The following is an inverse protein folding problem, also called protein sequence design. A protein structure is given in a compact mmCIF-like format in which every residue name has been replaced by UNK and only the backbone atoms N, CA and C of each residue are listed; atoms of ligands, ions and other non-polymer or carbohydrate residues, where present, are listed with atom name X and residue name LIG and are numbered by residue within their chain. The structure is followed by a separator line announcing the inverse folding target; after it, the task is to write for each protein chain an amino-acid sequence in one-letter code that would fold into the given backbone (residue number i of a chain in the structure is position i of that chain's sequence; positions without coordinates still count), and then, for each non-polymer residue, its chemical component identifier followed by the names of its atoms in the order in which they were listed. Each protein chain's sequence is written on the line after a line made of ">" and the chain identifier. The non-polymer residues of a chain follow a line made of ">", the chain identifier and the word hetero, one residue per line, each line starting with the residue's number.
data_IF_496919240816
#
_entry.id   IF_496919240816
#
_cell.length_a   1.000
_cell.length_b   1.000
_cell.length_c   1.000
_cell.angle_alpha   90.00
_cell.angle_beta   90.00
_cell.angle_gamma   90.00
#
_symmetry.space_group_name_H-M   'P 1'
#
loop_
_entity.id
_entity.type
_entity.pdbx_description
1 polymer ?
#
# COMPACT_ATOMS: atom_id res chain seq x y z
N UNK A 1 19.49 0.61 -22.91
CA UNK A 1 19.13 2.12 -22.93
C UNK A 1 17.26 2.41 -22.78
N UNK A 2 16.92 1.63 -24.08
CA UNK A 2 15.04 1.46 -23.92
C UNK A 2 14.74 1.29 -22.65
N UNK A 3 15.14 -0.04 -22.28
CA UNK A 3 14.18 -0.79 -21.29
C UNK A 3 14.55 -0.08 -20.12
N UNK A 4 15.57 0.60 -20.04
CA UNK A 4 15.39 1.76 -18.40
C UNK A 4 14.61 2.97 -18.33
N UNK A 5 14.17 3.47 -19.73
CA UNK A 5 13.14 4.41 -20.30
C UNK A 5 12.08 4.04 -20.42
N UNK A 6 11.26 2.18 -20.46
CA UNK A 6 10.01 2.27 -20.06
C UNK A 6 10.02 1.54 -18.81
N UNK A 7 10.35 1.22 -17.88
CA UNK A 7 10.57 1.34 -16.39
C UNK A 7 10.31 3.05 -15.91
N UNK A 8 10.93 3.28 -16.22
CA UNK A 8 11.32 4.94 -15.59
C UNK A 8 9.40 5.53 -16.02
N UNK A 9 8.95 4.87 -17.11
CA UNK A 9 7.43 5.55 -17.47
C UNK A 9 6.51 4.92 -16.75
N UNK A 10 6.95 3.47 -16.34
CA UNK A 10 5.80 2.62 -16.29
C UNK A 10 5.72 3.11 -14.30
N UNK A 11 6.98 3.47 -14.03
CA UNK A 11 6.76 4.22 -12.16
C UNK A 11 6.52 5.49 -12.35
N UNK A 12 6.60 6.15 -13.60
CA UNK A 12 5.73 7.18 -13.49
C UNK A 12 4.29 7.23 -13.69
N UNK A 13 3.86 6.37 -14.34
CA UNK A 13 2.23 5.63 -14.47
C UNK A 13 1.22 5.25 -13.40
N UNK A 14 2.69 4.29 -12.89
CA UNK A 14 2.38 4.00 -11.48
C UNK A 14 2.05 4.89 -9.83
N UNK A 15 2.97 5.62 -10.01
CA UNK A 15 3.03 6.79 -8.91
C UNK A 15 2.16 8.06 -9.57
N UNK A 16 1.22 8.13 -10.52
CA UNK A 16 0.66 9.20 -10.97
C UNK A 16 -1.16 8.51 -10.34
N UNK A 17 -1.34 7.45 -10.03
CA UNK A 17 -2.32 6.49 -9.81
C UNK A 17 -2.51 6.41 -8.30
N UNK A 18 -1.23 6.17 -7.67
CA UNK A 18 -0.96 5.50 -6.38
C UNK A 18 -1.58 6.61 -5.86
N UNK A 19 -0.46 7.85 -5.77
CA UNK A 19 -0.76 8.92 -4.82
C UNK A 19 -1.92 10.16 -4.87
N UNK A 20 -2.56 10.09 -6.04
CA UNK A 20 -3.90 10.84 -5.95
C UNK A 20 -4.82 9.57 -5.59
N UNK A 21 -4.87 8.60 -5.70
CA UNK A 21 -5.68 7.82 -4.63
C UNK A 21 -5.49 7.27 -3.34
N UNK A 22 -4.56 7.27 -2.84
CA UNK A 22 -4.16 7.20 -1.63
C UNK A 22 -4.47 8.21 -0.61
N UNK A 23 -4.43 10.16 -1.22
CA UNK A 23 -4.91 11.44 -0.60
C UNK A 23 -6.48 10.72 -0.94
N UNK A 24 -7.17 10.14 -1.93
CA UNK A 24 -8.75 10.46 -1.62
C UNK A 24 -8.95 9.48 -0.74
N UNK A 25 -8.39 8.42 -0.24
CA UNK A 25 -8.63 7.54 0.74
C UNK A 25 -8.36 7.94 1.82
N UNK A 26 -7.32 8.84 2.32
CA UNK A 26 -7.21 9.60 3.45
C UNK A 26 -8.07 10.50 3.95
N UNK A 27 -8.69 11.50 2.80
CA UNK A 27 -9.19 12.61 3.19
C UNK A 27 -10.81 11.96 2.96
N UNK A 28 -10.63 10.95 2.87
CA UNK A 28 -12.54 10.03 2.64
C UNK A 28 -12.01 9.16 4.33
N UNK A 29 -11.15 9.17 4.79
CA UNK A 29 -11.29 9.33 6.53
C UNK A 29 -10.96 10.07 6.86
N UNK A 30 -11.46 11.39 6.78
CA UNK A 30 -10.68 12.09 7.44
C UNK A 30 -9.15 12.89 7.80
N UNK A 31 -8.86 11.95 7.65
CA UNK A 31 -7.34 12.53 7.38
C UNK A 31 -6.67 13.21 5.93
N UNK A 32 -5.60 14.70 6.80
CA UNK A 32 -5.09 15.19 5.90
C UNK A 32 -3.88 14.78 4.70
N UNK A 33 -3.53 13.63 5.98
CA UNK A 33 -1.98 13.23 5.18
C UNK A 33 -2.11 11.55 5.15
N UNK A 34 -1.98 10.96 3.91
CA UNK A 34 -2.07 9.82 3.32
C UNK A 34 -1.17 9.13 3.99
N UNK A 35 -1.21 8.15 4.84
CA UNK A 35 -0.69 6.47 5.27
C UNK A 35 -0.15 5.09 4.66
N UNK A 36 0.47 4.79 5.64
CA UNK A 36 1.10 3.33 4.56
C UNK A 36 -0.46 2.57 4.50
N UNK A 37 -1.57 2.26 5.07
CA UNK A 37 -3.10 2.02 4.53
C UNK A 37 -3.45 2.59 3.25
N UNK A 38 -3.51 3.64 3.58
CA UNK A 38 -3.99 4.24 2.13
C UNK A 38 -3.18 4.30 0.98
N UNK A 39 -1.64 3.48 0.89
CA UNK A 39 -0.37 3.59 0.07
C UNK A 39 -1.33 2.23 -0.62
N UNK A 40 -1.30 1.59 0.61
CA UNK A 40 -0.93 -0.08 0.25
C UNK A 40 -2.63 -0.64 -0.32
N UNK A 41 -3.89 0.27 -0.32
CA UNK A 41 -5.15 0.31 -0.51
C UNK A 41 -5.10 0.37 -2.11
N UNK A 42 -4.75 2.11 -2.26
CA UNK A 42 -4.38 2.42 -3.73
C UNK A 42 -3.72 1.51 -4.60
N UNK A 43 -2.53 1.06 -3.70
CA UNK A 43 -2.04 -0.50 -4.79
C UNK A 43 -2.68 -1.36 -5.32
N UNK A 44 -3.78 -1.73 -4.25
CA UNK A 44 -4.33 -2.72 -4.43
C UNK A 44 -5.91 -2.58 -6.18
N UNK A 45 -5.57 -1.37 -6.54
CA UNK A 45 -6.56 -0.66 -7.89
C UNK A 45 -5.22 -0.91 -9.01
N UNK A 46 -4.43 -1.19 -8.89
CA UNK A 46 -3.05 -1.30 -9.75
C UNK A 46 -3.36 -1.97 -11.03
N UNK A 47 -3.02 -1.81 -12.10
CA UNK A 47 -3.56 -2.97 -13.34
C UNK A 47 -2.74 -4.27 -13.29
N UNK A 48 -1.76 -4.39 -12.43
CA UNK A 48 -1.31 -5.53 -12.10
C UNK A 48 -2.04 -7.01 -11.89
N UNK A 49 -2.70 -6.26 -10.69
CA UNK A 49 -3.61 -7.37 -9.95
C UNK A 49 -3.13 -7.88 -8.89
N UNK A 50 -1.68 -7.95 -8.97
CA UNK A 50 -0.81 -9.26 -8.26
C UNK A 50 -1.17 -8.95 -6.32
N UNK A 51 -0.83 -7.63 -6.01
CA UNK A 51 -1.36 -7.40 -4.78
C UNK A 51 -2.66 -7.65 -4.30
N UNK A 52 -3.67 -7.84 -4.89
CA UNK A 52 -5.25 -7.87 -4.69
C UNK A 52 -5.69 -9.77 -4.79
N UNK A 53 -4.77 -10.12 -5.80
CA UNK A 53 -4.88 -11.41 -6.19
C UNK A 53 -4.21 -12.10 -4.58
N UNK A 54 -3.13 -11.69 -4.23
CA UNK A 54 -2.32 -12.25 -3.05
C UNK A 54 -3.40 -12.16 -1.64
N UNK A 55 -4.05 -11.04 -1.67
CA UNK A 55 -4.57 -11.24 -0.55
C UNK A 55 -6.35 -12.17 -1.10
N UNK A 56 -6.51 -11.77 -2.00
CA UNK A 56 -7.89 -12.85 -1.61
C UNK A 56 -7.29 -14.43 -2.31
N UNK A 57 -6.10 -14.97 -2.34
CA UNK A 57 -5.66 -15.76 -1.92
C UNK A 57 -5.55 -16.44 -0.50
N UNK A 58 -5.59 -15.38 0.12
CA UNK A 58 -5.34 -15.48 1.70
C UNK A 58 -6.89 -15.02 2.34
N UNK A 59 -8.12 -14.73 1.03
CA UNK A 59 -9.78 -14.69 2.10
C UNK A 59 -9.73 -13.53 2.32
N UNK A 60 -8.55 -13.04 1.87
CA UNK A 60 -9.15 -10.97 2.07
C UNK A 60 -9.73 -10.48 1.24
N UNK A 61 -10.71 -9.38 1.39
CA UNK A 61 -10.90 -8.63 0.42
C UNK A 61 -10.09 -7.25 0.20
N UNK A 62 -10.15 -6.51 -0.82
CA UNK A 62 -9.91 -4.80 -0.29
C UNK A 62 -10.44 -4.29 0.59
N UNK A 63 -11.75 -4.19 1.00
CA UNK A 63 -12.90 -4.21 1.49
C UNK A 63 -12.81 -4.42 3.37
N UNK A 64 -12.19 -5.84 3.14
CA UNK A 64 -11.77 -6.14 4.49
C UNK A 64 -10.88 -5.17 5.28
N UNK A 65 -9.71 -5.12 4.53
CA UNK A 65 -8.47 -4.74 4.55
C UNK A 65 -8.35 -3.22 5.03
N UNK A 66 -9.39 -2.48 4.67
CA UNK A 66 -9.96 -0.93 4.32
C UNK A 66 -10.88 -1.03 5.87
N UNK A 67 -11.65 -1.65 6.16
CA UNK A 67 -12.30 -1.96 7.21
C UNK A 67 -11.33 -2.47 8.63
N UNK A 68 -10.47 -3.13 8.59
CA UNK A 68 -9.92 -3.59 9.51
C UNK A 68 -8.66 -2.53 9.86
N UNK A 69 -7.92 -1.74 9.06
CA UNK A 69 -7.15 -0.40 8.86
C UNK A 69 -7.80 0.77 9.16
N UNK A 70 -9.09 0.74 9.65
CA UNK A 70 -9.43 1.68 9.66
C UNK A 70 -10.09 1.49 11.30
N UNK A 71 -10.15 -0.05 11.69
CA UNK A 71 -10.79 -0.59 13.38
C UNK A 71 -9.23 -0.23 13.86
N UNK A 72 -8.09 -0.48 13.40
CA UNK A 72 -6.53 -0.25 14.23
C UNK A 72 -6.36 1.37 14.44
N UNK A 73 -6.44 1.81 13.45
CA UNK A 73 -6.43 3.24 13.66
C UNK A 73 -7.13 3.94 14.16
N UNK A 74 -8.22 3.51 14.89
CA UNK A 74 -9.46 3.93 15.76
C UNK A 74 -9.15 3.33 16.93
N UNK A 75 -8.22 2.63 17.18
CA UNK A 75 -7.98 1.56 18.69
C UNK A 75 -6.65 2.98 18.91
N UNK A 76 -5.96 2.82 18.39
CA UNK A 76 -4.61 3.50 17.90
C UNK A 76 -4.98 4.92 18.51
N UNK A 77 -5.70 5.51 18.04
CA UNK A 77 -6.61 6.76 18.51
C UNK A 77 -7.48 6.86 19.96
N UNK A 78 -7.87 6.05 20.06
CA UNK A 78 -8.65 6.13 21.10
C UNK A 78 -7.38 5.65 22.76
N UNK A 79 -6.52 5.10 22.32
CA UNK A 79 -5.59 4.20 23.73
C UNK A 79 -4.41 5.80 23.73
N UNK A 80 -4.16 6.70 22.34
CA UNK A 80 -3.40 7.98 22.43
C UNK A 80 -4.27 8.77 23.46
N UNK A 81 -5.19 9.01 23.74
CA UNK A 81 -5.88 9.63 24.67
C UNK A 81 -6.11 10.81 24.46
N UNK A 82 -7.87 11.25 23.92
CA UNK A 82 -8.17 12.53 24.19
C UNK A 82 -7.07 14.26 24.83
N UNK A 83 -6.24 14.62 23.47
CA UNK A 83 -5.44 15.72 23.33
C UNK A 83 -5.82 16.26 22.14
N UNK A 84 -6.78 17.24 22.22
CA UNK A 84 -7.41 18.52 21.58
C UNK A 84 -8.09 18.12 20.16
N UNK A 85 -9.35 17.42 20.26
CA UNK A 85 -10.36 17.74 19.07
C UNK A 85 -10.26 18.82 18.34
N UNK A 86 -8.81 18.85 17.43
CA UNK A 86 -8.92 19.32 16.32
C UNK A 86 -9.88 18.39 15.56
N UNK A 87 -11.21 18.97 15.51
CA UNK A 87 -11.77 18.38 14.57
C UNK A 87 -11.18 18.94 12.97
N UNK A 88 -10.16 17.96 12.02
CA UNK A 88 -9.60 17.90 11.18
C UNK A 88 -11.44 18.42 10.44
N UNK A 89 -11.29 19.67 9.83
CA UNK A 89 -12.39 19.84 9.08
C UNK A 89 -11.98 19.43 7.86
N UNK A 90 -13.22 18.04 7.37
CA UNK A 90 -13.37 17.43 6.04
C UNK A 90 -12.52 18.04 5.35
N UNK A 91 -11.14 17.66 4.52
CA UNK A 91 -10.05 18.04 3.77
C UNK A 91 -10.87 18.30 2.30
N UNK A 92 -12.06 19.13 2.49
CA UNK A 92 -13.08 18.89 1.44
C UNK A 92 -12.57 19.39 -0.18
N UNK A 93 -11.19 19.62 -0.43
CA UNK A 93 -10.46 20.42 -1.22
C UNK A 93 -9.27 19.69 -1.95
N UNK A 94 -8.86 18.76 -2.83
CA UNK A 94 -7.44 18.66 -3.47
C UNK A 94 -6.42 19.45 -2.92
N UNK A 95 -5.17 19.39 -2.31
CA UNK A 95 -3.96 20.04 -2.02
C UNK A 95 -3.39 20.54 -3.35
N UNK A 96 -3.76 21.79 -3.57
CA UNK A 96 -2.86 22.37 -4.82
C UNK A 96 -1.49 22.71 -4.23
N UNK A 97 -0.99 21.64 -3.86
CA UNK A 97 0.39 21.48 -3.36
C UNK A 97 1.34 20.83 -3.34
N UNK A 98 2.88 21.14 -3.00
CA UNK A 98 3.59 19.57 -2.57
C UNK A 98 3.25 18.45 -2.22
N UNK A 99 3.00 17.53 -2.75
CA UNK A 99 2.40 16.07 -2.24
C UNK A 99 3.22 16.09 -1.14
N UNK A 100 2.16 15.65 0.31
CA UNK A 100 2.39 15.61 1.60
C UNK A 100 1.68 14.23 2.05
N UNK A 101 2.78 13.12 2.68
CA UNK A 101 2.24 12.01 3.58
C UNK A 101 2.76 11.88 4.96
N UNK A 102 2.46 10.35 5.77
CA UNK A 102 2.95 10.42 6.32
C UNK A 102 4.32 9.77 6.75
N UNK A 103 5.24 10.06 7.38
CA UNK A 103 7.06 9.83 7.11
C UNK A 103 6.88 8.05 6.87
N UNK A 104 5.82 7.41 7.93
CA UNK A 104 6.10 5.99 7.46
C UNK A 104 5.24 5.60 5.90
N UNK A 105 4.59 6.43 5.90
CA UNK A 105 3.74 6.43 4.47
C UNK A 105 5.76 6.35 3.27
N UNK A 106 6.04 7.20 3.38
CA UNK A 106 7.47 7.71 2.69
C UNK A 106 8.28 6.55 2.48
N UNK A 107 9.04 6.16 3.87
CA UNK A 107 9.88 5.61 3.74
C UNK A 107 9.17 3.62 3.64
N UNK A 108 7.92 3.57 3.62
CA UNK A 108 7.49 2.23 2.76
C UNK A 108 7.64 1.97 1.66
N UNK A 109 7.30 3.46 0.84
CA UNK A 109 6.96 3.74 -0.63
C UNK A 109 8.59 3.69 -1.18
N UNK A 110 9.98 3.77 -0.78
CA UNK A 110 11.05 3.89 -0.45
C UNK A 110 12.01 2.77 -0.93
N UNK A 111 10.93 2.23 0.06
CA UNK A 111 11.33 0.52 0.19
C UNK A 111 10.88 -0.43 -0.63
N UNK A 112 9.63 -0.35 -1.21
CA UNK A 112 9.06 -0.89 -2.58
C UNK A 112 9.99 -0.27 -3.40
N UNK A 113 10.59 1.02 -3.81
CA UNK A 113 10.75 1.35 -4.79
C UNK A 113 12.29 0.41 -4.89
N UNK A 114 13.17 0.25 -3.85
CA UNK A 114 14.12 -0.60 -3.10
C UNK A 114 14.12 -2.15 -3.84
N UNK A 115 13.17 -2.42 -3.50
CA UNK A 115 12.52 -4.12 -3.81
C UNK A 115 12.24 -3.87 -5.37
N UNK A 116 11.49 -3.58 -6.15
CA UNK A 116 11.41 -3.35 -7.52
C UNK A 116 13.24 -2.97 -8.12
N UNK A 117 13.64 -2.17 -7.49
CA UNK A 117 15.29 -1.85 -8.34
C UNK A 117 15.78 -3.78 -8.24
N UNK A 118 15.87 -3.82 -6.86
CA UNK A 118 16.93 -5.34 -7.13
C UNK A 118 16.57 -6.11 -8.21
N UNK A 119 15.45 -5.92 -8.21
CA UNK A 119 14.44 -6.95 -8.89
C UNK A 119 14.80 -6.87 -10.75
N UNK A 120 15.34 -5.61 -10.84
CA UNK A 120 15.63 -4.73 -12.08
C UNK A 120 14.09 -4.62 -12.81
N UNK A 121 12.98 -4.66 -11.67
CA UNK A 121 11.80 -4.20 -12.72
C UNK A 121 11.23 -3.04 -12.24
N UNK A 122 10.01 -2.55 -12.47
CA UNK A 122 9.20 -1.32 -12.51
C UNK A 122 8.24 -1.46 -11.25
N UNK A 123 8.00 -0.65 -10.40
CA UNK A 123 7.31 -0.43 -9.28
C UNK A 123 6.07 -1.06 -9.56
N UNK A 124 5.79 -2.09 -8.97
CA UNK A 124 4.48 -2.97 -8.92
C UNK A 124 3.73 -2.63 -7.55
N UNK A 125 2.42 -3.63 -7.63
CA UNK A 125 1.25 -3.55 -6.68
C UNK A 125 2.44 -4.32 -5.00
N UNK A 126 2.79 -5.43 -5.69
CA UNK A 126 3.21 -6.47 -4.90
C UNK A 126 4.33 -5.44 -3.90
N UNK A 127 5.08 -5.22 -4.60
CA UNK A 127 6.27 -4.04 -3.95
C UNK A 127 5.91 -3.39 -2.98
N UNK A 128 4.77 -2.68 -3.29
CA UNK A 128 3.80 -1.88 -2.07
C UNK A 128 3.51 -2.99 -1.09
N UNK A 129 2.77 -3.75 -0.89
CA UNK A 129 2.34 -4.41 -0.46
C UNK A 129 3.52 -5.32 0.39
N UNK A 130 4.67 -5.93 -0.12
CA UNK A 130 6.20 -6.20 0.75
C UNK A 130 6.71 -5.46 1.42
N UNK A 131 6.72 -4.34 0.83
CA UNK A 131 7.20 -3.01 1.71
C UNK A 131 6.45 -2.77 3.16
N UNK A 132 5.28 -3.10 2.86
CA UNK A 132 4.44 -2.76 4.24
C UNK A 132 4.42 -3.86 5.07
N UNK A 133 4.57 -5.15 4.64
CA UNK A 133 4.46 -6.28 5.41
C UNK A 133 5.83 -6.25 5.86
N UNK A 134 6.91 -5.54 5.61
CA UNK A 134 8.39 -5.81 6.56
C UNK A 134 8.15 -4.68 8.36
N UNK A 135 7.18 -3.62 8.37
CA UNK A 135 6.94 -3.59 9.67
C UNK A 135 5.86 -4.08 10.17
N UNK A 136 6.52 -5.02 11.26
CA UNK A 136 5.21 -6.12 11.89
C UNK A 136 4.31 -5.04 12.45
N UNK A 137 4.52 -4.08 13.64
CA UNK A 137 3.88 -3.23 14.63
C UNK A 137 2.93 -1.83 13.67
N UNK A 138 3.13 -2.01 12.26
CA UNK A 138 2.56 -1.53 11.15
C UNK A 138 1.14 -1.23 11.59
N UNK A 139 0.08 -0.48 10.56
CA UNK A 139 -1.45 -0.79 10.57
C UNK A 139 -1.47 -1.79 9.79
N UNK A 140 -1.08 -1.67 8.62
CA UNK A 140 -1.16 -3.16 7.85
C UNK A 140 -0.79 -4.15 8.42
N UNK A 141 0.08 -4.94 9.01
CA UNK A 141 0.56 -5.88 9.08
C UNK A 141 -0.35 -6.20 10.58
N UNK A 142 -0.82 -5.13 11.31
CA UNK A 142 -1.88 -5.19 11.97
C UNK A 142 -3.15 -5.66 11.81
N UNK A 143 -3.27 -5.00 10.86
CA UNK A 143 -5.02 -5.44 10.31
C UNK A 143 -4.94 -6.83 10.07
N UNK A 144 -3.81 -6.79 8.85
CA UNK A 144 -3.84 -8.57 8.62
C UNK A 144 -3.90 -9.24 9.85
N UNK A 145 -3.03 -9.28 10.74
CA UNK A 145 -3.40 -10.03 11.94
C UNK A 145 -4.89 -10.58 12.78
N UNK A 146 -5.50 -8.81 12.56
CA UNK A 146 -7.27 -8.86 13.07
C UNK A 146 -7.63 -9.97 11.90
N UNK A 147 -7.72 -9.61 10.96
CA UNK A 147 -8.22 -10.71 9.48
C UNK A 147 -7.71 -12.09 9.78
N UNK A 148 -6.73 -12.48 10.43
CA UNK A 148 -6.86 -13.78 10.67
C UNK A 148 -5.42 -14.64 9.47
N UNK A 149 -4.97 -13.54 9.12
CA UNK A 149 -3.86 -13.76 7.46
C UNK A 149 -2.47 -13.91 8.16
N UNK A 150 -2.11 -14.88 7.62
CA UNK A 150 -0.54 -15.25 7.88
C UNK A 150 0.59 -14.50 7.31
N UNK A 151 1.43 -14.31 7.57
CA UNK A 151 1.80 -13.36 6.98
C UNK A 151 3.03 -13.77 6.54
N UNK A 152 3.43 -15.30 6.39
CA UNK A 152 4.04 -15.77 5.20
C UNK A 152 3.74 -16.61 4.21
N UNK A 153 2.06 -16.80 4.53
CA UNK A 153 1.44 -17.38 3.30
C UNK A 153 1.21 -16.20 2.64
N UNK A 154 0.90 -15.13 3.10
CA UNK A 154 0.32 -13.78 1.97
C UNK A 154 2.00 -13.47 1.27
N UNK A 155 3.19 -13.49 2.01
CA UNK A 155 4.48 -13.26 1.19
C UNK A 155 4.32 -14.16 0.26
N UNK A 156 4.19 -15.44 0.48
CA UNK A 156 4.57 -16.50 -0.57
C UNK A 156 3.36 -16.38 -1.61
N UNK A 157 1.97 -15.83 -1.34
CA UNK A 157 0.94 -15.79 -2.13
C UNK A 157 1.70 -14.40 -3.43
N UNK A 158 2.46 -13.50 -2.77
CA UNK A 158 2.70 -12.10 -3.53
C UNK A 158 3.89 -12.82 -4.13
N UNK A 159 4.74 -12.97 -4.05
CA UNK A 159 5.77 -13.90 -4.08
C UNK A 159 5.52 -15.20 -5.41
N UNK A 160 4.34 -15.53 -5.53
CA UNK A 160 3.87 -16.39 -6.71
C UNK A 160 3.07 -16.05 -8.02
N UNK A 161 2.40 -15.00 -7.30
CA UNK A 161 1.28 -14.09 -8.84
C UNK A 161 2.68 -13.06 -9.13
N UNK A 162 4.05 -12.38 -8.69
CA UNK A 162 4.91 -11.55 -8.98
C UNK A 162 5.80 -12.00 -10.12
N UNK A 163 5.81 -14.00 -9.94
CA UNK A 163 6.89 -14.29 -11.00
C UNK A 163 6.23 -13.86 -12.46
N UNK A 164 7.57 -13.32 -13.24
CA UNK A 164 7.51 -12.88 -14.43
C UNK A 164 6.93 -14.23 -15.27
N UNK A 165 5.88 -14.27 -16.82
CA UNK A 165 5.64 -14.88 -17.20
C UNK A 165 6.43 -15.85 -18.50
N UNK A 166 8.07 -15.54 -18.30
CA UNK A 166 9.47 -16.02 -19.05
C UNK A 166 10.02 -17.34 -17.96
N UNK A 167 9.67 -17.39 -16.75
CA UNK A 167 10.08 -18.75 -15.73
C UNK A 167 8.99 -20.13 -15.65
N UNK A 168 7.58 -20.01 -16.41
CA UNK A 168 7.02 -21.26 -16.55
C UNK A 168 7.43 -22.44 -17.71
N UNK A 169 7.83 -22.38 -18.08
CA UNK A 169 8.93 -23.06 -19.56
C UNK A 169 9.59 -24.30 -19.04
N UNK A 170 10.31 -24.16 -17.73
CA UNK A 170 11.16 -25.17 -17.48
C UNK A 170 10.83 -26.37 -16.76
N UNK A 171 9.82 -26.86 -16.52
CA UNK A 171 9.62 -28.49 -16.34
C UNK A 171 9.42 -29.22 -16.94
#
# INVERSE_FOLDING_TARGET
>A
MRQRLRQARADVSTMRRIFPEAERLARAAGRSEPGVDDLVLAGLDLPDGIARRALAACGVTPRDLRAATAEVRATDRAAAGSGTDEAAAPADRPSRGVYRSEPSMQMTFHRAVGIAKAERSHLRSRDLLLAALEAPDGVVSTALDHLGVDPDALRDAVLRDGRPADDADDV
#
